data_IF_147230643303
#
_entry.id   IF_147230643303
#
_cell.length_a   1.000
_cell.length_b   1.000
_cell.length_c   1.000
_cell.angle_alpha   90.00
_cell.angle_beta   90.00
_cell.angle_gamma   90.00
#
_symmetry.space_group_name_H-M   'P 1'
#
loop_
_entity.id
_entity.type
_entity.pdbx_description
1 polymer ?
#
# COMPACT_ATOMS: atom_id res chain seq x y z
N UNK A 1 -6.20 5.23 25.81
CA UNK A 1 -5.82 5.23 27.17
C UNK A 1 -5.43 4.28 28.48
N UNK A 2 -6.94 3.44 28.35
CA UNK A 2 -7.25 2.45 29.42
C UNK A 2 -6.02 1.26 29.43
N UNK A 3 -5.74 0.96 28.49
CA UNK A 3 -4.56 0.07 28.13
C UNK A 3 -3.46 0.47 28.81
N UNK A 4 -2.95 1.77 29.27
CA UNK A 4 -1.33 2.10 30.01
C UNK A 4 -1.74 1.43 31.38
N UNK A 5 -2.57 1.04 32.05
CA UNK A 5 -3.12 0.47 33.11
C UNK A 5 -3.53 -1.31 32.60
N UNK A 6 -4.87 -1.53 32.18
CA UNK A 6 -5.30 -2.40 31.93
C UNK A 6 -4.81 -3.11 30.14
N UNK A 7 -4.67 -4.94 30.39
CA UNK A 7 -4.57 -5.11 29.06
C UNK A 7 -5.51 -5.67 28.03
N UNK A 8 -6.76 -4.82 28.49
CA UNK A 8 -7.78 -4.65 27.49
C UNK A 8 -8.08 -3.24 27.12
N UNK A 9 -8.79 -2.62 26.09
CA UNK A 9 -9.17 -1.40 26.09
C UNK A 9 -10.88 -1.49 26.40
N UNK A 10 -11.37 -0.12 26.15
CA UNK A 10 -12.76 -0.08 26.29
C UNK A 10 -13.49 -0.32 25.28
N UNK A 11 -14.74 -0.28 24.88
CA UNK A 11 -15.27 -0.25 24.02
C UNK A 11 -15.29 0.81 23.12
N UNK A 12 -15.46 2.03 24.01
CA UNK A 12 -15.23 3.09 23.23
C UNK A 12 -13.66 3.24 22.49
N UNK A 13 -12.54 3.11 23.10
CA UNK A 13 -11.52 3.10 22.11
C UNK A 13 -11.11 2.23 21.23
N UNK A 14 -11.75 0.94 21.17
CA UNK A 14 -12.25 -0.06 19.82
C UNK A 14 -12.68 0.90 18.44
N UNK A 15 -13.80 1.67 19.08
CA UNK A 15 -15.26 2.16 17.98
C UNK A 15 -14.20 3.50 17.85
N UNK A 16 -13.49 3.82 18.31
CA UNK A 16 -12.43 5.09 18.08
C UNK A 16 -11.47 4.95 16.59
N UNK A 17 -10.80 3.81 16.84
CA UNK A 17 -10.03 3.22 16.02
C UNK A 17 -11.16 2.36 15.13
N UNK A 18 -11.75 2.26 14.80
CA UNK A 18 -12.61 1.66 13.73
C UNK A 18 -13.42 3.10 13.21
N UNK A 19 -13.22 3.38 13.55
CA UNK A 19 -13.45 4.97 13.14
C UNK A 19 -12.98 5.39 12.18
N UNK A 20 -11.74 5.96 12.93
CA UNK A 20 -10.56 6.42 12.20
C UNK A 20 -10.04 5.78 11.13
N UNK A 21 -10.55 4.16 11.02
CA UNK A 21 -10.06 3.29 9.80
C UNK A 21 -10.93 3.11 8.96
N UNK A 22 -12.59 3.63 9.19
CA UNK A 22 -13.70 3.47 8.34
C UNK A 22 -13.42 5.53 7.88
N UNK A 23 -12.64 6.08 8.34
CA UNK A 23 -12.76 7.51 7.68
C UNK A 23 -11.23 7.69 7.10
N UNK A 24 -10.55 6.23 6.44
CA UNK A 24 -9.40 5.75 6.01
C UNK A 24 -8.33 6.81 6.05
N UNK A 25 -7.97 6.89 7.15
CA UNK A 25 -6.88 7.62 7.97
C UNK A 25 -5.38 6.84 7.14
N UNK A 26 -4.18 7.63 6.87
CA UNK A 26 -2.91 6.37 6.90
C UNK A 26 -1.99 5.38 7.53
N UNK A 27 -2.48 5.98 8.89
CA UNK A 27 -1.52 5.56 10.21
C UNK A 27 -2.92 6.06 11.23
N UNK A 28 -2.39 5.00 12.56
CA UNK A 28 -2.65 5.34 13.54
C UNK A 28 -1.76 5.17 14.63
N UNK A 29 -2.03 6.01 15.55
CA UNK A 29 -0.51 5.96 16.27
C UNK A 29 -1.18 6.27 18.27
N UNK A 30 -0.52 5.19 18.52
CA UNK A 30 -0.20 4.79 20.13
C UNK A 30 0.52 6.01 20.54
N UNK A 31 0.49 6.05 22.12
CA UNK A 31 1.34 7.46 22.72
C UNK A 31 2.04 6.48 24.76
N UNK A 32 0.80 7.00 25.23
CA UNK A 32 1.17 6.29 26.80
C UNK A 32 1.19 5.25 26.60
N UNK A 33 0.22 4.59 25.89
CA UNK A 33 0.33 3.27 26.24
C UNK A 33 1.78 2.33 25.73
N UNK A 34 2.50 2.65 24.68
CA UNK A 34 3.47 2.15 24.35
C UNK A 34 4.81 3.08 24.90
N UNK A 35 4.86 3.74 25.45
CA UNK A 35 5.89 4.68 25.91
C UNK A 35 5.79 3.89 27.75
N UNK A 36 4.55 4.37 28.18
CA UNK A 36 5.03 4.20 29.87
C UNK A 36 3.71 3.42 30.61
N UNK A 37 2.64 2.45 29.43
CA UNK A 37 1.88 2.02 29.77
C UNK A 37 2.80 0.09 30.26
N UNK A 38 1.89 -0.22 31.40
CA UNK A 38 1.80 -1.84 31.33
C UNK A 38 1.88 -3.02 30.03
N UNK A 39 1.34 -2.74 28.91
CA UNK A 39 0.93 -3.71 28.27
C UNK A 39 1.33 -3.28 26.94
N UNK A 40 2.22 -2.78 26.51
CA UNK A 40 2.87 -2.14 25.29
C UNK A 40 2.54 -3.16 23.74
N UNK A 41 3.42 -4.41 23.95
CA UNK A 41 2.79 -5.39 23.04
C UNK A 41 1.21 -5.41 22.90
N UNK A 42 0.72 -5.93 23.63
CA UNK A 42 -1.11 -6.03 24.03
C UNK A 42 -1.67 -4.79 22.81
N UNK A 43 -0.98 -3.51 23.10
CA UNK A 43 -1.68 -2.50 22.70
C UNK A 43 -1.70 -2.48 21.25
N UNK A 44 -0.36 -2.74 20.79
CA UNK A 44 -0.15 -2.76 19.15
C UNK A 44 -0.90 -3.90 18.65
N UNK A 45 -0.93 -5.03 19.09
CA UNK A 45 -2.06 -5.95 18.74
C UNK A 45 -3.39 -6.01 18.58
N UNK A 46 -3.77 -5.50 19.71
CA UNK A 46 -4.87 -4.67 19.68
C UNK A 46 -5.02 -4.05 18.74
N UNK A 47 -4.31 -2.78 18.29
CA UNK A 47 -4.65 -1.98 17.40
C UNK A 47 -4.04 -2.70 15.68
N UNK A 48 -3.54 -3.33 15.91
CA UNK A 48 -3.51 -3.91 14.38
C UNK A 48 -4.89 -5.17 14.29
N UNK A 49 -5.16 -5.78 14.97
CA UNK A 49 -6.32 -6.41 14.96
C UNK A 49 -8.16 -5.72 14.62
N UNK A 50 -8.02 -4.84 15.48
CA UNK A 50 -9.23 -3.92 15.45
C UNK A 50 -9.15 -3.14 13.83
N UNK A 51 -7.76 -2.62 13.26
CA UNK A 51 -7.75 -1.98 11.99
C UNK A 51 -8.00 -3.00 11.36
N UNK A 52 -6.92 -4.57 10.87
CA UNK A 52 -7.45 -5.46 10.14
C UNK A 52 -9.26 -5.64 10.11
N UNK A 53 -10.19 -5.84 11.13
CA UNK A 53 -11.03 -5.97 10.67
C UNK A 53 -12.15 -5.17 10.32
N UNK A 54 -11.97 -3.93 10.93
CA UNK A 54 -12.35 -2.69 10.58
C UNK A 54 -12.23 -2.58 8.78
N UNK A 55 -10.85 -2.47 8.60
CA UNK A 55 -10.77 -2.83 6.94
C UNK A 55 -11.06 -3.91 6.00
N UNK A 56 -11.39 -5.00 6.98
CA UNK A 56 -12.00 -6.54 5.91
C UNK A 56 -13.39 -5.45 5.72
N UNK A 57 -14.08 -4.40 6.46
CA UNK A 57 -15.52 -4.48 6.42
C UNK A 57 -15.86 -2.93 5.42
N UNK A 58 -14.53 -2.47 5.05
CA UNK A 58 -14.70 -0.90 4.36
C UNK A 58 -15.28 -0.90 2.97
N UNK A 59 -15.97 -0.07 3.37
CA UNK A 59 -16.70 0.14 1.79
C UNK A 59 -16.22 0.90 0.90
N UNK A 60 -15.97 0.64 -0.44
CA UNK A 60 -14.76 1.19 -1.12
C UNK A 60 -15.84 2.66 -2.31
N UNK A 61 -16.51 2.60 -2.12
CA UNK A 61 -17.45 3.52 -2.57
C UNK A 61 -16.90 4.99 -2.14
N UNK A 62 -16.19 4.91 -1.00
CA UNK A 62 -16.14 6.59 -1.13
C UNK A 62 -14.87 6.78 -2.17
N UNK A 63 -14.03 5.57 -2.37
CA UNK A 63 -12.60 6.38 -3.63
C UNK A 63 -13.26 6.58 -5.32
N UNK A 64 -14.35 5.75 -5.06
CA UNK A 64 -15.16 5.34 -6.63
C UNK A 64 -15.70 6.36 -6.83
N UNK A 65 -16.51 7.51 -6.08
CA UNK A 65 -16.47 8.90 -6.03
C UNK A 65 -15.68 9.86 -6.61
N UNK A 66 -14.75 9.55 -6.43
CA UNK A 66 -13.53 10.75 -6.23
C UNK A 66 -13.50 10.79 -8.05
N UNK A 67 -13.72 12.50 -8.14
CA UNK A 67 -13.61 12.94 -9.50
C UNK A 67 -12.13 13.02 -10.04
N UNK A 68 -11.97 12.52 -10.73
CA UNK A 68 -10.41 12.20 -11.63
C UNK A 68 -10.29 13.03 -12.50
N UNK A 69 -9.83 14.23 -12.57
CA UNK A 69 -9.42 15.29 -13.39
C UNK A 69 -8.32 14.76 -14.40
N UNK A 70 -7.03 14.25 -13.81
CA UNK A 70 -6.36 14.06 -14.55
C UNK A 70 -5.67 12.85 -15.06
N UNK A 71 -5.43 12.81 -16.49
CA UNK A 71 -5.60 11.54 -17.52
C UNK A 71 -4.56 10.49 -16.73
N UNK A 72 -3.28 10.83 -16.11
CA UNK A 72 -2.78 9.81 -15.24
C UNK A 72 -3.37 9.46 -13.66
N UNK A 73 -4.02 10.42 -13.27
CA UNK A 73 -4.92 9.18 -12.07
C UNK A 73 -5.96 8.76 -12.65
N UNK A 74 -6.72 8.73 -13.69
CA UNK A 74 -7.59 8.14 -14.16
C UNK A 74 -6.69 6.61 -14.54
N UNK A 75 -5.69 6.46 -15.15
CA UNK A 75 -4.81 5.53 -15.62
C UNK A 75 -4.51 4.51 -14.49
N UNK A 76 -3.99 5.58 -13.26
CA UNK A 76 -3.80 4.43 -11.93
C UNK A 76 -5.47 3.86 -11.44
N UNK A 77 -6.46 4.67 -11.59
CA UNK A 77 -7.50 4.11 -11.25
C UNK A 77 -8.05 2.92 -11.62
N UNK A 78 -7.68 2.68 -13.38
CA UNK A 78 -8.17 1.46 -13.96
C UNK A 78 -6.60 0.06 -13.80
N UNK A 79 -5.97 0.52 -13.44
CA UNK A 79 -4.78 -0.28 -12.59
C UNK A 79 -5.25 -0.55 -11.34
N UNK A 80 -5.47 -0.32 -10.63
CA UNK A 80 -6.40 -0.46 -9.35
C UNK A 80 -7.68 -1.19 -9.75
N UNK A 81 -8.30 -1.11 -10.51
CA UNK A 81 -9.83 -1.94 -11.29
C UNK A 81 -9.25 -3.02 -11.93
N UNK A 82 -8.24 -3.34 -12.31
CA UNK A 82 -7.89 -4.50 -12.61
C UNK A 82 -7.12 -5.42 -12.07
N UNK A 83 -6.46 -4.74 -11.04
CA UNK A 83 -5.58 -5.20 -9.69
C UNK A 83 -6.72 -6.02 -9.09
N UNK A 84 -7.87 -5.55 -8.49
CA UNK A 84 -9.16 -5.93 -7.64
C UNK A 84 -9.95 -6.78 -8.31
N UNK A 85 -10.05 -6.82 -9.82
CA UNK A 85 -10.71 -7.96 -10.20
C UNK A 85 -9.92 -9.16 -10.26
N UNK A 86 -8.31 -9.42 -10.08
CA UNK A 86 -8.04 -10.58 -10.13
C UNK A 86 -7.76 -11.50 -8.67
N UNK A 87 -7.38 -12.92 -8.85
CA UNK A 87 -7.36 -13.23 -7.54
C UNK A 87 -5.87 -13.04 -7.44
N UNK A 88 -5.68 -12.70 -6.00
CA UNK A 88 -4.19 -12.92 -5.28
C UNK A 88 -2.99 -11.62 -6.22
N UNK A 89 -3.81 -10.95 -7.02
CA UNK A 89 -3.04 -9.98 -7.82
C UNK A 89 -1.78 -8.89 -6.80
N UNK A 90 -1.05 -8.30 -6.99
CA UNK A 90 -0.84 -7.04 -6.50
C UNK A 90 -0.34 -6.14 -7.33
N UNK A 91 0.16 -5.15 -6.85
CA UNK A 91 0.26 -3.59 -8.10
C UNK A 91 2.03 -3.63 -7.46
N UNK A 92 2.48 -3.44 -8.55
CA UNK A 92 4.02 -3.24 -8.49
C UNK A 92 3.96 -1.63 -8.99
N UNK A 93 4.89 -0.53 -8.25
CA UNK A 93 4.96 0.30 -9.02
C UNK A 93 6.54 1.62 -8.27
N UNK A 94 7.01 1.52 -9.75
CA UNK A 94 8.37 2.52 -9.29
C UNK A 94 8.35 3.57 -9.40
N UNK A 95 9.00 4.47 -8.34
CA UNK A 95 9.12 6.36 -8.24
C UNK A 95 10.28 6.46 -7.42
N UNK A 96 10.70 7.47 -7.82
CA UNK A 96 11.65 8.15 -7.58
C UNK A 96 10.99 9.25 -6.47
N UNK A 97 10.07 9.91 -6.43
CA UNK A 97 9.49 11.11 -6.21
C UNK A 97 8.24 10.33 -4.86
N UNK A 98 8.04 9.28 -5.19
CA UNK A 98 6.67 8.91 -4.55
C UNK A 98 5.62 9.74 -4.70
N UNK A 99 5.26 10.43 -5.97
CA UNK A 99 4.23 10.76 -6.70
C UNK A 99 3.14 9.65 -6.89
N UNK A 100 3.35 8.84 -7.71
CA UNK A 100 2.68 7.80 -7.78
C UNK A 100 2.16 6.97 -6.80
N UNK A 101 3.26 6.78 -6.15
CA UNK A 101 2.60 5.67 -4.66
C UNK A 101 1.57 6.14 -4.00
N UNK A 102 1.61 7.70 -3.79
CA UNK A 102 1.43 8.31 -2.83
C UNK A 102 -0.59 8.11 -3.73
N UNK A 103 -0.40 8.48 -4.98
CA UNK A 103 -1.55 8.50 -5.38
C UNK A 103 -2.76 7.38 -5.83
N UNK A 104 -1.65 6.14 -6.12
CA UNK A 104 -2.36 4.71 -5.77
C UNK A 104 -2.94 4.30 -4.08
N UNK A 105 -2.02 4.90 -3.42
CA UNK A 105 -2.55 4.82 -2.01
C UNK A 105 -3.43 5.30 -1.72
N UNK A 106 -4.06 6.82 -2.71
CA UNK A 106 -5.21 7.82 -2.25
C UNK A 106 -6.27 7.19 -2.98
N UNK A 107 -6.18 5.89 -3.60
CA UNK A 107 -7.27 5.42 -4.30
C UNK A 107 -7.69 4.27 -3.80
N UNK A 108 -7.23 3.76 -2.65
CA UNK A 108 -7.39 2.60 -1.59
C UNK A 108 -7.88 1.22 -2.78
N UNK A 109 -7.00 1.19 -3.56
CA UNK A 109 -7.50 0.02 -3.65
C UNK A 109 -7.73 -1.79 -3.04
N UNK A 110 -8.90 -2.42 -2.54
CA UNK A 110 -9.13 -2.84 -1.53
C UNK A 110 -8.80 -4.44 -1.96
N UNK A 111 -8.14 -4.59 -0.71
CA UNK A 111 -7.06 -5.78 -0.69
C UNK A 111 -6.19 -6.61 -1.68
N UNK A 112 -5.70 -4.97 -2.25
CA UNK A 112 -5.02 -5.42 -3.18
C UNK A 112 -3.03 -4.84 -2.51
N UNK A 113 -2.14 -5.65 -2.70
CA UNK A 113 -1.19 -4.94 -1.86
C UNK A 113 -0.34 -4.04 -3.19
N UNK A 114 0.19 -3.26 -2.57
CA UNK A 114 1.04 -2.24 -3.56
C UNK A 114 2.34 -2.36 -2.66
N UNK A 115 2.98 -2.82 -3.52
CA UNK A 115 4.58 -2.70 -3.52
C UNK A 115 5.40 -1.75 -4.71
N UNK A 116 6.04 -1.02 -3.67
CA UNK A 116 6.70 0.28 -4.23
C UNK A 116 8.03 0.00 -4.35
N UNK A 117 8.95 0.43 -4.85
CA UNK A 117 10.12 0.67 -5.38
C UNK A 117 10.87 1.69 -6.04
N UNK A 118 11.84 2.36 -5.53
CA UNK A 118 12.38 3.83 -5.15
C UNK A 118 13.99 3.21 -5.39
N UNK A 119 14.43 4.32 -5.66
CA UNK A 119 16.34 4.04 -5.76
C UNK A 119 16.87 5.45 -4.85
N UNK A 120 15.74 6.26 -4.09
CA UNK A 120 15.89 7.10 -3.13
C UNK A 120 15.79 6.25 -1.73
N UNK A 121 16.52 5.90 -0.78
CA UNK A 121 16.14 5.25 0.77
C UNK A 121 15.52 6.42 1.63
N UNK A 122 16.37 7.60 1.26
CA UNK A 122 15.20 8.67 2.17
C UNK A 122 13.73 8.45 1.92
N UNK A 123 13.15 8.04 0.77
CA UNK A 123 11.87 8.38 0.25
C UNK A 123 11.21 6.79 1.31
N UNK A 124 11.52 5.67 1.79
CA UNK A 124 10.91 4.79 2.11
C UNK A 124 10.57 4.74 3.30
N UNK A 125 10.90 5.49 4.80
CA UNK A 125 10.43 5.52 5.37
C UNK A 125 9.01 6.61 5.72
N UNK A 126 8.82 7.81 4.45
CA UNK A 126 7.59 8.66 4.19
C UNK A 126 6.74 7.67 3.68
N UNK A 127 7.04 6.96 2.78
CA UNK A 127 6.42 5.64 1.92
C UNK A 127 5.64 4.80 3.37
N UNK A 128 6.30 4.66 3.87
CA UNK A 128 5.84 3.26 5.13
C UNK A 128 4.51 3.97 5.81
N UNK A 129 4.35 5.25 5.69
CA UNK A 129 3.18 5.93 6.55
C UNK A 129 2.28 5.86 5.81
N UNK A 130 2.06 5.88 4.72
CA UNK A 130 0.68 5.82 3.78
C UNK A 130 0.30 3.97 3.82
N UNK A 131 -1.18 4.64 3.58
CA UNK A 131 -2.08 3.26 3.57
C UNK A 131 -1.55 2.67 2.29
N UNK A 132 -1.39 0.87 2.85
CA UNK A 132 -1.28 0.06 1.73
C UNK A 132 -0.03 -0.19 1.07
N UNK A 133 1.01 0.91 1.12
CA UNK A 133 2.25 0.76 0.15
C UNK A 133 3.22 -0.51 1.27
N UNK A 134 4.01 -1.12 0.94
CA UNK A 134 4.98 -1.60 0.88
C UNK A 134 6.37 -1.14 0.05
N UNK A 135 6.78 -0.45 0.79
CA UNK A 135 8.23 0.13 0.15
C UNK A 135 9.53 -0.17 -0.20
N UNK A 136 9.88 -0.44 -1.13
CA UNK A 136 11.54 -1.10 -0.90
C UNK A 136 12.47 -0.14 -1.86
N UNK A 137 13.86 -0.34 -1.14
CA UNK A 137 15.04 0.43 -1.86
C UNK A 137 15.70 -0.35 -2.74
N UNK A 138 15.60 -0.14 -4.33
CA UNK A 138 16.09 -1.23 -4.87
C UNK A 138 16.71 0.36 -6.28
N UNK A 139 18.08 -0.38 -6.97
CA UNK A 139 18.61 0.64 -8.04
C UNK A 139 17.84 0.39 -9.30
N UNK A 140 17.68 1.59 -10.40
CA UNK A 140 16.99 1.27 -11.43
C UNK A 140 17.92 0.90 -12.53
N UNK A 141 17.92 0.05 -13.46
CA UNK A 141 18.58 -0.33 -14.57
C UNK A 141 17.88 1.17 -15.64
N UNK A 142 18.88 1.16 -16.35
CA UNK A 142 18.39 2.14 -18.04
C UNK A 142 17.42 1.08 -18.51
N UNK A 143 17.11 -0.07 -18.57
CA UNK A 143 16.05 -0.82 -18.99
C UNK A 143 15.34 -0.91 -18.10
N UNK A 144 14.16 -0.90 -18.28
CA UNK A 144 13.20 -1.06 -17.64
C UNK A 144 12.59 -2.63 -17.22
N UNK A 145 13.01 -3.47 -18.13
CA UNK A 145 12.35 -4.73 -18.08
C UNK A 145 13.49 -5.64 -16.86
N UNK A 146 14.45 -5.29 -17.20
CA UNK A 146 15.58 -5.14 -16.20
C UNK A 146 15.39 -4.96 -14.84
N UNK A 147 14.55 -3.88 -14.52
CA UNK A 147 14.28 -3.52 -13.55
C UNK A 147 13.02 -3.99 -12.84
N UNK A 148 11.93 -4.61 -13.61
CA UNK A 148 10.63 -5.01 -13.61
C UNK A 148 11.34 -6.71 -12.86
N UNK A 149 12.28 -7.40 -13.81
CA UNK A 149 12.55 -8.41 -13.71
C UNK A 149 13.51 -8.78 -12.33
N UNK A 150 14.09 -7.69 -11.70
CA UNK A 150 14.62 -7.60 -10.47
C UNK A 150 13.83 -7.11 -9.22
N UNK A 151 12.72 -6.44 -9.40
CA UNK A 151 11.61 -6.09 -8.30
C UNK A 151 10.49 -7.67 -8.05
N UNK A 152 10.31 -7.99 -9.20
CA UNK A 152 9.56 -9.60 -9.25
C UNK A 152 10.82 -10.47 -8.13
N UNK A 153 11.66 -11.18 -8.45
CA UNK A 153 12.91 -11.56 -8.12
C UNK A 153 12.90 -11.47 -6.61
N UNK A 154 12.68 -10.24 -6.73
CA UNK A 154 12.82 -9.64 -4.72
C UNK A 154 11.93 -9.98 -4.00
N UNK A 155 10.94 -9.79 -4.52
CA UNK A 155 9.24 -10.24 -4.27
C UNK A 155 8.87 -11.45 -3.89
N UNK A 156 9.33 -12.40 -4.43
CA UNK A 156 9.60 -13.88 -4.83
C UNK A 156 10.33 -14.28 -3.53
N UNK A 157 11.69 -13.63 -3.27
CA UNK A 157 12.54 -13.99 -2.47
C UNK A 157 11.79 -14.09 -1.18
N UNK A 158 11.38 -12.87 -1.05
CA UNK A 158 10.47 -12.77 0.55
C UNK A 158 9.32 -13.02 0.76
N UNK A 159 8.35 -13.70 -0.40
CA UNK A 159 7.43 -14.10 0.14
C UNK A 159 6.18 -13.55 -0.50
N UNK A 160 6.45 -12.37 -0.97
CA UNK A 160 5.11 -11.30 -0.98
C UNK A 160 4.36 -11.99 -2.16
N UNK A 161 5.53 -12.78 -3.37
CA UNK A 161 4.80 -12.74 -4.00
C UNK A 161 4.53 -14.41 -4.44
N UNK A 162 4.12 -15.31 -5.60
CA UNK A 162 4.34 -16.83 -5.43
C UNK A 162 4.21 -17.10 -7.19
N UNK A 163 4.51 -18.32 -7.79
CA UNK A 163 4.62 -18.45 -8.86
C UNK A 163 2.86 -18.60 -9.57
N UNK A 164 2.37 -17.90 -10.65
CA UNK A 164 0.77 -17.96 -10.94
C UNK A 164 0.70 -17.07 -10.47
N UNK A 165 1.24 -15.97 -9.46
CA UNK A 165 0.20 -14.62 -9.16
C UNK A 165 0.49 -13.88 -9.98
N UNK A 166 -0.72 -13.05 -10.10
CA UNK A 166 -0.57 -11.88 -11.13
C UNK A 166 -0.30 -10.59 -10.60
N UNK A 167 0.89 -9.85 -11.00
CA UNK A 167 0.95 -8.87 -10.82
C UNK A 167 0.55 -7.40 -12.18
N UNK A 168 -0.11 -6.20 -11.34
CA UNK A 168 0.00 -4.85 -12.43
C UNK A 168 0.58 -4.11 -11.85
N UNK A 169 1.96 -3.92 -13.27
CA UNK A 169 3.18 -3.52 -13.39
C UNK A 169 2.97 -1.75 -13.78
N UNK A 170 2.70 -0.89 -13.01
CA UNK A 170 3.14 0.31 -13.31
C UNK A 170 4.24 1.04 -13.40
N UNK A 171 4.81 1.19 -15.09
CA UNK A 171 5.80 1.98 -14.81
C UNK A 171 5.49 2.96 -15.99
N UNK A 172 6.90 3.39 -16.29
CA UNK A 172 7.19 4.12 -17.26
C UNK A 172 7.88 3.55 -18.35
N UNK A 173 7.56 3.50 -19.75
CA UNK A 173 7.83 3.35 -20.94
C UNK A 173 8.89 4.54 -21.84
N UNK A 174 9.82 4.11 -22.07
CA UNK A 174 10.46 5.48 -23.62
C UNK A 174 10.09 5.04 -24.43
N UNK A 175 9.61 5.59 -25.31
CA UNK A 175 8.87 5.88 -26.86
C UNK A 175 9.52 6.78 -27.47
N UNK A 176 10.30 6.93 -28.11
CA UNK A 176 11.04 7.49 -29.08
C UNK A 176 11.42 8.71 -28.63
N UNK A 177 11.75 9.55 -27.81
CA UNK A 177 12.05 10.66 -27.11
C UNK A 177 10.92 11.13 -26.05
N UNK A 178 9.99 10.12 -25.82
CA UNK A 178 8.62 10.45 -24.89
C UNK A 178 8.69 9.66 -23.70
N UNK A 179 8.40 10.37 -22.42
CA UNK A 179 8.19 9.04 -21.38
C UNK A 179 6.91 8.65 -21.48
N UNK A 180 6.17 7.58 -21.60
CA UNK A 180 5.25 6.93 -21.99
C UNK A 180 5.03 6.13 -20.52
N UNK A 181 4.04 6.38 -19.43
CA UNK A 181 3.15 5.82 -19.04
C UNK A 181 2.64 4.58 -19.49
N UNK A 182 3.01 3.23 -18.63
CA UNK A 182 2.13 2.05 -19.59
C UNK A 182 1.63 0.85 -17.78
N UNK A 183 0.91 0.55 -18.17
CA UNK A 183 0.07 -0.19 -17.34
C UNK A 183 -0.20 -1.96 -18.11
N UNK A 184 0.81 -2.57 -17.55
CA UNK A 184 1.36 -3.94 -17.92
C UNK A 184 0.99 -4.99 -16.58
N UNK A 185 0.23 -6.16 -17.10
CA UNK A 185 -0.55 -7.32 -16.56
C UNK A 185 1.07 -8.24 -16.80
N UNK A 186 1.49 -8.07 -15.80
CA UNK A 186 2.34 -9.98 -15.66
C UNK A 186 1.81 -11.08 -14.74
N UNK A 187 2.29 -12.01 -15.46
CA UNK A 187 2.41 -13.88 -14.61
C UNK A 187 3.78 -13.59 -13.55
N UNK A 188 4.02 -14.57 -12.80
CA UNK A 188 5.27 -14.32 -11.90
C UNK A 188 5.71 -15.60 -12.25
N UNK A 189 6.48 -15.98 -13.39
CA UNK A 189 7.09 -17.34 -13.51
C UNK A 189 7.51 -18.29 -12.50
#
# INVERSE_FOLDING_TARGET
ESMIEMPVPTRAEISDVAGAVAEQVDALMLSGETTTGKHPLECVRMLDRVARRAEAELNPALTEELKLLQPRAKMLRAACSLAMQMDGAAIVVFTRTGNLANKLSSLRPNRVPIHVFTDNPRLQPKLQMRWGLDPFVMEFSEDPEVTLGQAIKHLKEIGRVAAGDCLVAVTNALAIDKVVETIQLREVE
#
